data_IF_635870606896
#
_entry.id   IF_635870606896
#
_cell.length_a   1.000
_cell.length_b   1.000
_cell.length_c   1.000
_cell.angle_alpha   90.00
_cell.angle_beta   90.00
_cell.angle_gamma   90.00
#
_symmetry.space_group_name_H-M   'P 1'
#
loop_
_entity.id
_entity.type
_entity.pdbx_description
1 polymer ?
#
# COMPACT_ATOMS: atom_id res chain seq x y z
N UNK A 1 -7.38 22.30 2.73
CA UNK A 1 -6.88 21.61 2.67
C UNK A 1 -7.84 20.61 1.84
N UNK A 2 -7.85 19.94 0.57
CA UNK A 2 -9.23 19.30 0.55
C UNK A 2 -8.95 17.51 1.08
N UNK A 3 -10.49 17.68 2.14
CA UNK A 3 -10.27 16.20 2.69
C UNK A 3 -10.36 14.72 1.65
N UNK A 4 -9.71 14.50 0.84
CA UNK A 4 -10.21 14.00 -0.25
C UNK A 4 -9.05 12.75 -0.45
N UNK A 5 -9.34 11.49 -0.85
CA UNK A 5 -8.54 10.16 -1.14
C UNK A 5 -8.45 9.82 -2.33
N UNK A 6 -7.22 9.65 -3.12
CA UNK A 6 -7.39 9.36 -4.07
C UNK A 6 -6.79 7.80 -4.16
N UNK A 7 -7.44 6.69 -4.83
CA UNK A 7 -7.41 5.29 -4.71
C UNK A 7 -6.86 4.93 -6.33
N UNK A 8 -5.66 4.70 -6.44
CA UNK A 8 -4.85 3.83 -7.55
C UNK A 8 -5.76 2.67 -7.38
N UNK A 9 -6.02 2.49 -8.56
CA UNK A 9 -5.97 0.29 -8.83
C UNK A 9 -5.49 -0.11 -9.88
N UNK A 10 -4.69 -1.22 -9.18
CA UNK A 10 -4.03 -1.79 -9.76
C UNK A 10 -4.59 -3.42 -10.06
N UNK A 11 -6.26 -3.44 -9.77
CA UNK A 11 -6.66 -4.65 -10.06
C UNK A 11 -7.12 -5.31 -9.25
N UNK A 12 -6.82 -4.56 -7.90
CA UNK A 12 -7.09 -5.70 -6.64
C UNK A 12 -8.90 -5.89 -6.81
N UNK A 13 -8.93 -7.31 -6.37
CA UNK A 13 -10.27 -7.24 -5.96
C UNK A 13 -11.15 -6.49 -4.69
N UNK A 14 -9.95 -5.74 -4.08
CA UNK A 14 -10.42 -5.47 -2.90
C UNK A 14 -10.46 -3.75 -3.03
N UNK A 15 -10.19 -3.19 -4.09
CA UNK A 15 -10.11 -1.51 -4.58
C UNK A 15 -11.54 -1.40 -3.97
N UNK A 16 -12.40 -1.79 -4.30
CA UNK A 16 -13.93 -1.17 -3.85
C UNK A 16 -14.52 -1.39 -1.73
N UNK A 17 -13.72 -2.45 -1.72
CA UNK A 17 -13.73 -2.49 0.27
C UNK A 17 -13.13 -1.66 0.51
N UNK A 18 -11.59 -1.05 0.19
CA UNK A 18 -10.80 -0.23 0.73
C UNK A 18 -11.75 1.25 0.64
N UNK A 19 -12.11 1.71 -0.94
CA UNK A 19 -12.77 2.71 -1.09
C UNK A 19 -14.56 3.09 -0.21
N UNK A 20 -15.06 1.71 0.30
CA UNK A 20 -15.40 1.80 1.33
C UNK A 20 -15.46 1.96 2.87
N UNK A 21 -14.16 1.31 3.20
CA UNK A 21 -13.50 1.69 4.39
C UNK A 21 -13.58 3.14 4.57
N UNK A 22 -12.89 3.68 3.46
CA UNK A 22 -12.17 5.41 3.63
C UNK A 22 -13.97 6.34 3.95
N UNK A 23 -15.07 5.70 2.79
CA UNK A 23 -16.45 6.23 2.98
C UNK A 23 -16.73 6.23 4.64
N UNK A 24 -16.70 5.21 5.07
CA UNK A 24 -17.36 4.69 6.34
C UNK A 24 -16.77 5.82 7.46
N UNK A 25 -15.84 6.25 6.83
CA UNK A 25 -14.66 7.43 7.94
C UNK A 25 -15.43 9.04 7.64
N UNK A 26 -16.47 9.01 6.83
CA UNK A 26 -17.06 10.33 6.24
C UNK A 26 -15.86 11.02 5.76
N UNK A 27 -14.87 10.38 4.80
CA UNK A 27 -13.82 10.91 3.68
C UNK A 27 -14.39 10.59 2.86
N UNK A 28 -14.09 11.67 1.53
CA UNK A 28 -14.67 11.51 0.34
C UNK A 28 -13.19 10.68 -0.29
N UNK A 29 -13.30 9.61 -1.45
CA UNK A 29 -12.41 8.88 -2.13
C UNK A 29 -13.44 8.56 -3.65
N UNK A 30 -12.00 8.96 -4.42
CA UNK A 30 -12.40 8.74 -5.51
C UNK A 30 -11.11 7.20 -6.46
N UNK A 31 -11.71 6.32 -6.91
CA UNK A 31 -10.79 5.48 -7.54
C UNK A 31 -10.41 5.52 -8.62
N UNK A 32 -9.19 5.60 -9.53
CA UNK A 32 -8.88 5.91 -10.82
C UNK A 32 -8.03 3.95 -11.16
N UNK A 33 -8.35 3.61 -12.56
CA UNK A 33 -7.03 2.94 -12.49
C UNK A 33 -5.91 3.71 -12.62
N UNK A 34 -4.76 2.65 -12.13
CA UNK A 34 -3.27 2.97 -11.56
C UNK A 34 -2.35 3.83 -12.87
N UNK A 35 -2.89 3.80 -14.24
CA UNK A 35 -2.21 4.38 -15.55
C UNK A 35 -3.07 5.48 -15.94
N UNK A 36 -4.00 6.07 -15.00
CA UNK A 36 -5.03 7.46 -15.94
C UNK A 36 -4.27 8.83 -15.12
N UNK A 37 -4.55 9.19 -15.95
CA UNK A 37 -4.08 10.60 -15.89
C UNK A 37 -5.06 11.83 -15.73
N UNK A 38 -6.27 11.29 -15.56
CA UNK A 38 -7.45 12.02 -15.64
C UNK A 38 -7.60 12.86 -14.36
N UNK A 39 -6.47 13.04 -13.62
CA UNK A 39 -6.83 13.55 -11.72
C UNK A 39 -5.19 14.54 -11.68
N UNK A 40 -5.30 15.57 -10.93
CA UNK A 40 -4.41 16.31 -10.31
C UNK A 40 -4.11 15.62 -8.91
N UNK A 41 -3.15 15.58 -8.44
CA UNK A 41 -2.87 15.13 -7.20
C UNK A 41 -2.92 16.06 -6.18
N UNK A 42 -2.82 17.76 -6.76
CA UNK A 42 -2.89 18.91 -5.52
C UNK A 42 -4.66 18.46 -5.27
N UNK A 43 -5.67 17.98 -6.06
CA UNK A 43 -7.12 18.19 -5.20
C UNK A 43 -7.23 16.94 -4.49
N UNK A 44 -6.11 15.92 -3.71
CA UNK A 44 -6.05 14.98 -3.04
C UNK A 44 -5.33 15.05 -1.42
N UNK A 45 -5.45 14.92 -0.52
CA UNK A 45 -5.01 15.20 0.84
C UNK A 45 -4.14 13.84 0.78
N UNK A 46 -4.47 12.53 0.45
CA UNK A 46 -3.53 11.18 0.70
C UNK A 46 -3.61 10.27 -0.80
N UNK A 47 -3.11 9.49 -1.04
CA UNK A 47 -3.00 8.92 -1.79
C UNK A 47 -2.79 7.07 -1.51
N UNK A 48 -3.54 6.35 -2.04
CA UNK A 48 -3.61 4.74 -2.00
C UNK A 48 -3.46 4.08 -3.03
N UNK A 49 -2.58 3.12 -3.02
CA UNK A 49 -2.10 1.86 -4.16
C UNK A 49 -2.62 1.19 -3.23
N UNK A 50 -3.67 0.49 -4.51
CA UNK A 50 -4.37 -1.08 -3.95
C UNK A 50 -3.44 -2.06 -4.28
N UNK A 51 -4.14 -3.36 -4.00
CA UNK A 51 -3.15 -4.59 -4.56
C UNK A 51 -2.90 -4.92 -6.15
N UNK A 52 -2.72 -6.08 -6.16
CA UNK A 52 -2.42 -6.29 -7.68
C UNK A 52 -2.61 -7.93 -7.51
N UNK A 53 -3.47 -8.72 -8.56
CA UNK A 53 -3.23 -10.09 -9.16
C UNK A 53 -1.69 -10.47 -9.45
N UNK A 54 -0.97 -9.53 -10.07
CA UNK A 54 0.61 -9.54 -10.28
C UNK A 54 1.45 -9.25 -9.34
N UNK A 55 2.59 -9.80 -10.10
CA UNK A 55 3.92 -9.51 -8.78
C UNK A 55 4.83 -8.51 -9.77
N UNK A 56 5.58 -7.56 -8.81
CA UNK A 56 6.29 -6.59 -9.09
C UNK A 56 7.62 -7.17 -9.78
N UNK A 57 7.98 -8.71 -10.27
CA UNK A 57 9.02 -9.02 -10.57
C UNK A 57 8.64 -9.75 -11.65
N UNK A 58 7.56 -9.68 -12.00
CA UNK A 58 7.13 -10.18 -13.54
C UNK A 58 7.07 -8.99 -14.50
N UNK A 59 7.67 -9.67 -15.99
CA UNK A 59 7.20 -8.53 -16.90
C UNK A 59 6.27 -7.86 -16.92
N UNK A 60 5.31 -8.51 -16.89
CA UNK A 60 4.05 -7.64 -16.64
C UNK A 60 3.67 -7.22 -15.48
N UNK A 61 4.89 -6.79 -14.81
CA UNK A 61 4.16 -5.37 -13.97
C UNK A 61 3.53 -4.54 -14.07
N UNK A 62 2.72 -4.08 -13.69
CA UNK A 62 1.88 -2.55 -13.65
C UNK A 62 2.56 -1.46 -13.54
N UNK A 63 3.55 -0.74 -14.02
CA UNK A 63 4.21 0.64 -14.18
C UNK A 63 3.90 2.04 -13.93
N UNK A 64 4.16 2.45 -13.15
CA UNK A 64 3.74 4.03 -13.53
C UNK A 64 5.12 5.09 -13.09
N UNK A 65 4.82 6.17 -13.35
CA UNK A 65 5.86 7.36 -13.15
C UNK A 65 5.25 7.81 -11.83
N UNK A 66 5.60 7.50 -10.83
CA UNK A 66 4.99 8.13 -9.28
C UNK A 66 5.87 9.43 -8.89
N UNK A 67 6.82 9.64 -9.48
CA UNK A 67 7.54 11.13 -9.50
C UNK A 67 7.17 11.93 -8.89
N UNK A 68 5.56 12.28 -9.28
CA UNK A 68 4.54 13.20 -9.11
C UNK A 68 4.05 12.95 -7.58
N UNK A 69 4.49 12.21 -7.48
CA UNK A 69 3.46 11.47 -5.99
C UNK A 69 4.52 11.31 -4.59
N UNK A 70 5.63 11.00 -4.51
CA UNK A 70 6.61 10.77 -3.52
C UNK A 70 7.29 11.86 -3.49
N UNK A 71 7.13 11.90 -1.55
CA UNK A 71 7.09 13.21 -1.05
C UNK A 71 6.84 14.55 -0.86
N UNK A 72 5.62 14.42 -1.90
CA UNK A 72 4.74 15.14 -1.98
C UNK A 72 3.29 15.20 -1.56
N UNK A 73 3.00 14.16 -1.68
CA UNK A 73 1.62 13.62 -0.90
C UNK A 73 1.64 12.38 -0.08
N UNK A 74 1.39 12.41 1.17
CA UNK A 74 0.98 11.46 1.91
C UNK A 74 0.50 9.66 1.25
N UNK A 75 1.50 8.66 0.77
CA UNK A 75 1.08 7.60 0.23
C UNK A 75 0.94 6.42 1.06
N UNK A 76 -0.05 5.29 1.12
CA UNK A 76 -0.29 4.68 1.32
C UNK A 76 -0.13 2.81 1.03
N UNK A 77 1.00 2.19 0.58
CA UNK A 77 0.75 1.26 -0.44
C UNK A 77 0.08 0.14 0.49
N UNK A 78 -0.76 -0.81 -0.40
CA UNK A 78 -1.39 -2.73 -0.08
C UNK A 78 -1.39 -3.31 -0.89
N UNK A 79 -0.61 -4.29 0.03
CA UNK A 79 -0.13 -5.54 -1.19
C UNK A 79 0.91 -5.11 -1.92
N UNK A 80 0.45 -5.45 -3.56
CA UNK A 80 1.28 -4.89 -4.21
C UNK A 80 1.66 -3.35 -4.51
N UNK A 81 0.55 -3.04 -3.79
CA UNK A 81 1.39 -1.48 -4.09
C UNK A 81 2.20 -0.74 -3.61
N UNK A 82 2.44 -1.66 -1.41
CA UNK A 82 3.41 -1.61 -0.52
C UNK A 82 4.51 -2.42 -1.47
N UNK A 83 4.63 -3.45 -2.21
CA UNK A 83 6.07 -3.96 -3.22
C UNK A 83 6.17 -3.59 -4.08
N UNK A 84 5.31 -2.71 -4.52
CA UNK A 84 5.59 -1.71 -5.72
C UNK A 84 6.51 -0.89 -5.42
N UNK A 85 5.97 0.28 -4.09
CA UNK A 85 6.74 1.28 -3.54
C UNK A 85 7.90 1.14 -3.25
N UNK A 86 7.99 -0.22 -2.73
CA UNK A 86 9.06 -0.76 -2.11
C UNK A 86 10.50 -0.83 -3.00
N UNK A 87 9.91 -1.69 -3.71
CA UNK A 87 10.81 -1.98 -4.99
C UNK A 87 11.60 -0.93 -5.81
N UNK A 88 10.55 0.33 -5.94
CA UNK A 88 11.00 1.41 -7.48
C UNK A 88 11.81 2.79 -6.20
N UNK A 89 11.75 2.38 -4.90
CA UNK A 89 12.56 3.21 -3.87
C UNK A 89 14.21 2.06 -3.91
N UNK A 90 14.08 1.50 -4.86
CA UNK A 90 15.64 0.20 -4.08
C UNK A 90 15.41 -0.60 -2.78
N UNK A 91 14.11 -0.83 -2.68
CA UNK A 91 14.36 -1.79 -1.75
C UNK A 91 14.21 -2.92 -2.50
N UNK A 92 14.24 -4.50 -1.69
CA UNK A 92 14.07 -5.47 -2.45
C UNK A 92 12.53 -6.77 -2.42
N UNK A 93 11.91 -6.93 -3.42
CA UNK A 93 10.62 -7.89 -3.32
C UNK A 93 11.50 -9.28 -3.51
N UNK A 94 11.01 -10.73 -2.93
CA UNK A 94 11.17 -11.76 -3.38
C UNK A 94 9.90 -12.38 -3.37
N UNK A 95 9.91 -13.78 -4.03
CA UNK A 95 8.87 -14.96 -4.07
C UNK A 95 9.27 -15.33 -2.95
N UNK A 96 8.14 -14.78 -1.41
CA UNK A 96 7.72 -15.70 -0.30
C UNK A 96 7.65 -17.63 -0.32
N UNK A 97 8.93 -17.79 0.33
CA UNK A 97 9.32 -19.65 0.76
C UNK A 97 7.31 -20.31 0.99
N UNK A 98 6.84 -19.65 1.48
CA UNK A 98 5.09 -19.59 1.61
C UNK A 98 4.20 -18.71 1.56
N UNK A 99 3.20 -18.95 0.61
CA UNK A 99 2.42 -17.85 -0.04
C UNK A 99 1.47 -18.01 1.22
N UNK A 100 1.65 -16.64 1.77
CA UNK A 100 0.64 -15.81 2.59
C UNK A 100 -0.77 -15.34 2.65
N UNK A 101 -1.92 -16.38 3.07
CA UNK A 101 -3.46 -16.21 2.83
C UNK A 101 -3.97 -16.77 4.12
N UNK A 102 -4.50 -15.78 4.58
CA UNK A 102 -5.64 -16.08 5.73
C UNK A 102 -4.25 -14.55 7.41
N UNK A 103 -4.37 -15.59 8.10
CA UNK A 103 -4.44 -14.92 9.22
C UNK A 103 -2.83 -14.73 9.83
N UNK A 104 -2.15 -13.52 10.39
CA UNK A 104 -0.93 -12.84 10.89
C UNK A 104 -0.95 -12.60 12.03
N UNK A 105 0.19 -12.04 12.35
CA UNK A 105 -0.11 -10.99 14.05
C UNK A 105 0.93 -10.03 13.74
N UNK A 106 0.71 -8.85 14.24
CA UNK A 106 1.46 -7.85 13.90
C UNK A 106 2.45 -7.89 15.49
N UNK A 107 3.43 -8.33 15.16
CA UNK A 107 5.16 -8.81 15.76
C UNK A 107 5.15 -7.21 16.55
N UNK A 108 5.75 -6.06 15.84
CA UNK A 108 6.13 -5.19 16.06
C UNK A 108 5.40 -4.16 15.28
N UNK A 109 5.23 -2.90 16.25
CA UNK A 109 4.33 -1.50 15.94
C UNK A 109 5.37 -0.36 15.85
N UNK A 110 6.01 0.39 15.30
CA UNK A 110 6.51 1.45 15.62
C UNK A 110 5.55 2.25 16.54
N UNK A 111 5.52 2.78 17.61
CA UNK A 111 4.98 3.87 18.36
C UNK A 111 4.63 5.01 17.94
N UNK A 112 5.43 5.54 16.81
CA UNK A 112 5.54 7.02 15.94
C UNK A 112 5.07 6.94 14.95
N UNK A 113 4.30 5.79 14.97
CA UNK A 113 3.53 5.78 13.64
C UNK A 113 1.96 6.56 13.50
N UNK A 114 1.39 7.07 12.69
CA UNK A 114 0.44 8.00 12.86
C UNK A 114 -0.70 7.15 12.05
N UNK A 115 -0.18 6.09 11.60
CA UNK A 115 -1.27 4.93 10.46
C UNK A 115 -1.38 4.04 11.44
N UNK A 116 -0.37 3.30 12.79
CA UNK A 116 -1.18 2.53 12.98
C UNK A 116 -1.67 3.12 15.17
N UNK A 117 -1.60 4.20 14.82
CA UNK A 117 -1.81 4.84 16.14
C UNK A 117 -3.29 4.06 16.99
N UNK A 118 -3.64 3.46 18.01
CA UNK A 118 -4.42 2.89 18.57
C UNK A 118 -4.18 1.27 18.09
N UNK A 119 -3.41 0.49 17.43
CA UNK A 119 -3.31 -0.65 17.13
C UNK A 119 -2.15 -1.39 17.90
N UNK A 120 -2.43 -2.84 18.81
CA UNK A 120 -1.38 -3.05 19.92
C UNK A 120 -0.77 -4.16 18.83
N UNK A 121 0.54 -4.60 19.13
CA UNK A 121 1.19 -5.75 19.24
C UNK A 121 0.86 -6.75 19.41
N UNK A 122 0.50 -7.92 18.65
CA UNK A 122 0.08 -9.22 18.73
C UNK A 122 -1.35 -9.13 17.68
N UNK A 123 -1.65 -7.93 17.38
CA UNK A 123 -3.11 -7.63 17.14
C UNK A 123 -3.42 -9.08 15.54
N UNK A 124 -4.51 -9.17 15.23
CA UNK A 124 -4.46 -10.02 14.25
C UNK A 124 -4.63 -9.44 12.88
N UNK A 125 -4.04 -9.99 11.82
CA UNK A 125 -4.70 -9.21 10.20
C UNK A 125 -4.62 -10.23 9.44
N UNK A 126 -5.35 -9.63 8.34
CA UNK A 126 -4.94 -10.82 7.32
C UNK A 126 -4.17 -10.30 6.29
N UNK A 127 -3.47 -11.62 5.96
CA UNK A 127 -2.65 -11.28 4.78
C UNK A 127 -2.94 -12.29 3.34
N UNK A 128 -2.89 -11.40 2.19
CA UNK A 128 -3.22 -11.83 0.77
C UNK A 128 -1.80 -11.73 0.18
N UNK A 129 -1.07 -12.31 0.35
CA UNK A 129 0.75 -12.06 -1.42
C UNK A 129 1.30 -13.48 -1.12
N UNK A 130 1.65 -13.21 -2.26
CA UNK A 130 2.63 -14.01 -2.56
C UNK A 130 4.05 -13.72 -2.50
N UNK A 131 4.65 -12.52 -2.43
CA UNK A 131 5.79 -11.92 -2.57
C UNK A 131 5.97 -11.05 -1.26
N UNK A 132 7.42 -10.71 -0.97
CA UNK A 132 7.62 -10.32 0.19
C UNK A 132 8.58 -9.75 0.11
N UNK A 133 8.50 -8.31 1.01
CA UNK A 133 9.17 -6.93 1.24
C UNK A 133 10.41 -7.33 2.01
N UNK A 134 11.38 -7.51 1.57
CA UNK A 134 12.49 -8.14 2.43
C UNK A 134 13.11 -7.04 2.74
N UNK A 135 13.76 -6.03 1.92
CA UNK A 135 14.87 -5.01 2.66
C UNK A 135 13.91 -3.52 1.81
N UNK A 136 13.56 -2.00 2.50
CA UNK A 136 13.35 -1.15 2.49
C UNK A 136 14.19 -0.24 2.34
N UNK A 137 14.61 1.28 1.26
CA UNK A 137 14.67 2.38 1.94
C UNK A 137 14.00 2.89 2.90
N UNK A 138 14.62 3.56 4.01
CA UNK A 138 13.42 4.12 4.82
C UNK A 138 13.28 5.44 5.05
N UNK A 139 13.82 6.16 3.44
CA UNK A 139 13.93 8.00 3.15
C UNK A 139 12.42 8.15 2.83
N UNK A 140 11.27 7.40 2.20
CA UNK A 140 10.18 7.63 2.58
C UNK A 140 9.02 7.06 2.34
N UNK A 141 9.64 5.82 2.97
CA UNK A 141 8.97 4.33 3.63
C UNK A 141 8.90 4.02 4.79
N UNK A 142 7.81 3.55 5.32
CA UNK A 142 8.08 2.61 6.43
C UNK A 142 7.50 2.01 6.54
N UNK A 143 7.58 0.37 7.63
CA UNK A 143 6.54 -0.60 7.36
C UNK A 143 6.60 -1.24 8.86
N UNK A 144 5.07 -1.67 9.28
CA UNK A 144 4.88 -3.01 10.14
C UNK A 144 6.08 -3.55 10.01
N UNK A 145 6.44 -4.67 11.45
CA UNK A 145 6.60 -6.11 11.46
C UNK A 145 5.92 -6.87 11.52
N UNK A 146 6.30 -8.09 11.31
CA UNK A 146 5.07 -9.13 11.30
C UNK A 146 5.83 -10.58 11.70
N UNK A 147 5.51 -11.47 11.87
CA UNK A 147 6.08 -12.93 12.68
C UNK A 147 6.91 -13.63 12.02
N UNK A 148 6.40 -13.57 10.42
CA UNK A 148 7.55 -14.06 9.35
C UNK A 148 8.10 -13.21 8.38
N UNK A 149 8.85 -11.75 9.04
CA UNK A 149 9.75 -11.48 8.53
C UNK A 149 10.85 -11.44 8.78
#
# INVERSE_FOLDING_TARGET
>A
MPNRVLILDFGSQYTQLIARRVRELNVFCEIFPYNSKNFDVKDYSCLIFSGSPFSVMSEDCLDIDFSDFIGKIPLLGICYGAQYLAHKNGGEVSPSSKREYGRARLISINKNSKLLKGIDNGSQVWMSHADTITTVSYTHLTLPTRDDV
#
